data_IF_053524991087
#
_entry.id   IF_053524991087
#
_cell.length_a   1.000
_cell.length_b   1.000
_cell.length_c   1.000
_cell.angle_alpha   90.00
_cell.angle_beta   90.00
_cell.angle_gamma   90.00
#
_symmetry.space_group_name_H-M   'P 1'
#
loop_
_entity.id
_entity.type
_entity.pdbx_description
1 polymer ?
#
# COMPACT_ATOMS: atom_id res chain seq x y z
N UNK A 1 -10.05 9.35 3.85
CA UNK A 1 -10.26 7.65 3.21
C UNK A 1 -9.87 6.96 3.87
N UNK A 2 -10.04 5.63 4.37
CA UNK A 2 -10.04 5.05 5.80
C UNK A 2 -9.39 4.11 5.06
N UNK A 3 -7.81 3.19 4.70
CA UNK A 3 -7.51 2.33 4.05
C UNK A 3 -7.78 1.30 5.54
N UNK A 4 -8.54 -0.29 4.88
CA UNK A 4 -8.16 -1.05 5.91
C UNK A 4 -6.74 -1.77 5.34
N UNK A 5 -6.74 -2.90 6.23
CA UNK A 5 -5.71 -4.12 6.11
C UNK A 5 -5.33 -3.97 4.59
N UNK A 6 -6.40 -5.09 4.48
CA UNK A 6 -6.97 -5.24 2.92
C UNK A 6 -6.47 -4.39 2.23
N UNK A 7 -6.36 -3.36 2.22
CA UNK A 7 -5.88 -2.40 0.54
C UNK A 7 -4.58 -2.10 1.13
N UNK A 8 -3.82 -1.64 2.25
CA UNK A 8 -2.52 -2.72 2.21
C UNK A 8 -1.52 -3.48 1.67
N UNK A 9 -2.70 -4.36 1.96
CA UNK A 9 -1.93 -5.86 1.49
C UNK A 9 -2.34 -5.94 -0.42
N UNK A 10 -2.95 -5.38 -0.96
CA UNK A 10 -3.61 -5.12 -2.10
C UNK A 10 -2.38 -4.28 -2.87
N UNK A 11 -1.77 -3.43 -2.28
CA UNK A 11 -1.20 -2.06 -2.11
C UNK A 11 0.19 -2.51 -2.69
N UNK A 12 0.84 -3.72 -1.50
CA UNK A 12 1.72 -4.19 -1.53
C UNK A 12 1.93 -5.59 -2.84
N UNK A 13 1.02 -5.58 -2.94
CA UNK A 13 0.81 -7.12 -4.21
C UNK A 13 1.16 -6.15 -5.54
N UNK A 14 0.34 -5.07 -5.32
CA UNK A 14 0.39 -4.27 -6.52
C UNK A 14 1.79 -3.71 -7.34
N UNK A 15 2.52 -3.21 -5.72
CA UNK A 15 3.59 -3.13 -6.24
C UNK A 15 5.22 -4.08 -6.23
N UNK A 16 4.62 -5.36 -5.79
CA UNK A 16 5.23 -6.47 -6.04
C UNK A 16 5.11 -6.94 -7.53
N UNK A 17 3.98 -7.06 -7.93
CA UNK A 17 3.64 -6.66 -9.55
C UNK A 17 4.19 -6.48 -10.69
N UNK A 18 4.32 -4.95 -10.23
CA UNK A 18 5.57 -3.93 -10.97
C UNK A 18 6.83 -4.45 -11.02
N UNK A 19 7.42 -4.31 -9.56
CA UNK A 19 8.81 -4.87 -9.69
C UNK A 19 9.68 -6.06 -10.50
N UNK A 20 10.44 -5.63 -11.32
CA UNK A 20 11.51 -6.33 -12.10
C UNK A 20 11.67 -7.73 -11.22
N UNK A 21 11.68 -8.00 -9.77
CA UNK A 21 12.36 -8.78 -8.97
C UNK A 21 11.89 -8.59 -7.86
N UNK A 22 11.89 -9.79 -6.49
CA UNK A 22 11.64 -9.67 -5.01
C UNK A 22 12.86 -8.83 -4.60
N UNK A 23 13.92 -8.89 -4.72
CA UNK A 23 15.07 -7.76 -4.78
C UNK A 23 14.88 -5.95 -4.96
N UNK A 24 14.19 -6.27 -5.72
CA UNK A 24 14.03 -4.70 -6.75
C UNK A 24 12.57 -3.82 -5.87
N UNK A 25 11.36 -5.19 -5.53
CA UNK A 25 10.60 -4.96 -4.92
C UNK A 25 10.99 -4.31 -3.17
N UNK A 26 11.85 -5.25 -2.42
CA UNK A 26 12.18 -5.17 -1.01
C UNK A 26 13.07 -3.74 -0.94
N UNK A 27 13.65 -3.72 -2.45
CA UNK A 27 14.97 -2.27 -2.31
C UNK A 27 13.89 -0.67 -2.49
N UNK A 28 12.49 -1.34 -2.72
CA UNK A 28 11.86 0.00 -3.26
C UNK A 28 11.81 0.88 -1.86
N UNK A 29 11.18 2.07 -2.36
CA UNK A 29 10.66 3.80 -1.26
C UNK A 29 9.26 2.89 -0.79
N UNK A 30 8.52 2.35 -1.52
CA UNK A 30 7.39 2.47 -1.25
C UNK A 30 6.69 0.83 -0.52
N UNK A 31 7.60 -0.33 -1.44
CA UNK A 31 7.48 -1.47 -0.56
C UNK A 31 8.00 -1.25 1.08
N UNK A 32 9.14 -0.36 1.14
CA UNK A 32 9.54 -0.24 2.44
C UNK A 32 8.24 0.40 3.10
N UNK A 33 7.60 1.62 2.63
CA UNK A 33 6.44 2.57 3.32
C UNK A 33 5.24 1.67 4.12
N UNK A 34 4.90 0.98 2.86
CA UNK A 34 4.16 -0.51 3.17
C UNK A 34 4.39 -1.09 4.25
N UNK A 35 5.05 -1.83 4.47
CA UNK A 35 5.85 -2.86 5.38
C UNK A 35 5.93 -2.11 6.61
N UNK A 36 6.53 -0.82 6.72
CA UNK A 36 6.34 0.28 7.72
C UNK A 36 4.93 -0.30 8.21
N UNK A 37 3.85 0.01 7.93
CA UNK A 37 2.40 0.77 7.66
C UNK A 37 1.44 -0.39 7.82
N UNK A 38 2.01 -2.11 7.74
CA UNK A 38 1.40 -2.92 7.76
C UNK A 38 1.91 -3.15 9.52
N UNK A 39 3.18 -3.46 9.57
CA UNK A 39 3.66 -3.45 10.76
C UNK A 39 3.09 -2.62 12.02
N UNK A 40 3.09 -1.35 11.98
CA UNK A 40 2.24 -0.46 12.38
C UNK A 40 0.30 -0.74 12.74
N UNK A 41 -0.42 -1.12 11.50
CA UNK A 41 -1.27 -1.83 11.99
C UNK A 41 -1.95 -2.85 12.75
N UNK A 42 -0.86 -3.76 12.70
CA UNK A 42 -0.90 -4.91 13.62
C UNK A 42 -0.21 -4.81 14.72
N UNK A 43 0.65 -3.82 15.06
CA UNK A 43 1.04 -3.79 16.53
C UNK A 43 -0.38 -2.98 17.29
N UNK A 44 -0.81 -1.82 17.22
CA UNK A 44 -1.85 -1.03 17.33
C UNK A 44 -2.89 -1.74 17.61
N UNK A 45 -3.52 -2.75 16.47
CA UNK A 45 -4.58 -3.94 16.67
C UNK A 45 -5.50 -2.76 16.18
N UNK A 46 -5.30 -2.04 14.82
CA UNK A 46 -5.90 -1.07 14.49
C UNK A 46 -6.93 -1.96 13.26
N UNK A 47 -8.28 -1.86 12.83
CA UNK A 47 -8.86 -2.28 11.74
C UNK A 47 -8.61 -1.69 10.62
N UNK A 48 -7.63 -0.51 10.51
CA UNK A 48 -7.55 0.50 9.50
C UNK A 48 -7.00 1.89 9.95
N UNK A 49 -6.20 2.90 8.49
CA UNK A 49 -5.74 4.01 8.79
C UNK A 49 -6.14 4.91 8.53
N UNK A 50 -6.87 6.05 9.00
CA UNK A 50 -6.87 7.16 8.19
C UNK A 50 -6.11 7.70 7.17
N UNK A 51 -6.49 8.38 6.31
CA UNK A 51 -5.34 9.44 5.90
C UNK A 51 -4.76 10.14 6.43
N UNK A 52 -5.20 10.96 7.63
CA UNK A 52 -4.54 11.75 8.21
C UNK A 52 -3.60 11.03 8.95
N UNK A 53 -3.61 10.23 9.38
CA UNK A 53 -2.26 9.22 10.20
C UNK A 53 -1.05 9.13 9.06
N UNK A 54 -1.40 8.90 8.15
CA UNK A 54 -0.37 8.78 6.96
C UNK A 54 0.83 9.27 6.64
N UNK A 55 1.79 9.17 6.24
CA UNK A 55 3.03 9.94 5.83
C UNK A 55 3.25 10.10 4.79
N UNK A 56 4.05 10.95 4.02
CA UNK A 56 3.68 11.52 2.39
C UNK A 56 4.29 10.00 1.22
N UNK A 57 4.87 9.67 2.26
CA UNK A 57 5.77 8.24 1.35
C UNK A 57 4.59 6.81 1.55
N UNK A 58 3.60 6.68 2.50
CA UNK A 58 2.69 5.88 2.96
C UNK A 58 1.75 6.19 1.99
N UNK A 59 1.20 7.36 1.88
CA UNK A 59 0.48 8.15 1.00
C UNK A 59 0.44 7.93 -0.21
N UNK A 60 1.42 8.06 -0.58
CA UNK A 60 2.18 7.95 -2.22
C UNK A 60 2.09 6.60 -2.52
N UNK A 61 2.71 5.75 -1.52
CA UNK A 61 2.44 4.88 -1.93
C UNK A 61 1.18 3.60 -2.40
N UNK A 62 0.15 3.98 -1.51
CA UNK A 62 -1.27 3.46 -1.17
C UNK A 62 -1.96 4.70 -2.87
N UNK A 63 -1.38 5.21 -3.64
CA UNK A 63 -2.01 5.78 -4.68
C UNK A 63 -2.22 4.80 -5.78
N UNK A 64 -1.58 3.95 -5.73
CA UNK A 64 -1.54 2.22 -6.56
C UNK A 64 -3.52 1.83 -6.84
N UNK A 65 -3.63 2.10 -5.47
CA UNK A 65 -4.91 1.67 -5.44
C UNK A 65 -6.53 2.07 -6.06
N UNK A 66 -5.88 3.56 -6.40
CA UNK A 66 -6.40 4.87 -7.04
C UNK A 66 -6.36 4.58 -8.65
N UNK A 67 -5.21 4.13 -8.77
CA UNK A 67 -4.83 3.36 -10.60
C UNK A 67 -5.12 2.29 -10.98
N UNK A 68 -5.77 1.47 -10.22
CA UNK A 68 -6.39 -0.07 -9.77
C UNK A 68 -7.55 0.11 -10.49
N UNK A 69 -8.17 0.74 -9.66
CA UNK A 69 -9.74 1.70 -9.41
C UNK A 69 -9.87 2.01 -10.96
N UNK A 70 -9.49 3.03 -11.89
CA UNK A 70 -9.48 3.05 -13.12
C UNK A 70 -9.40 2.25 -13.95
N UNK A 71 -8.34 0.96 -13.97
CA UNK A 71 -8.54 -0.05 -14.79
C UNK A 71 -10.08 -0.97 -14.97
N UNK A 72 -10.81 -1.02 -13.80
CA UNK A 72 -12.21 -1.70 -13.80
C UNK A 72 -12.91 -0.85 -14.19
N UNK A 73 -13.17 0.02 -14.83
CA UNK A 73 -14.48 0.84 -15.56
C UNK A 73 -14.39 0.31 -17.33
N UNK A 74 -13.85 -0.81 -17.47
CA UNK A 74 -13.78 -1.24 -18.90
C UNK A 74 -13.69 -2.77 -18.86
N UNK A 75 -14.88 -3.38 -18.28
CA UNK A 75 -15.36 -4.32 -18.97
C UNK A 75 -16.97 -4.65 -19.06
#
# INVERSE_FOLDING_TARGET
>A
MNFAISDIEAAIEGWRMRSSSDEAFAGSAEARALARLYGAVIAHGCEGVTDAGLDDAQRDALRILSTHAAGRRTQ
#
